data_IF_490694374656
#
_entry.id   IF_490694374656
#
_cell.length_a   1.000
_cell.length_b   1.000
_cell.length_c   1.000
_cell.angle_alpha   90.00
_cell.angle_beta   90.00
_cell.angle_gamma   90.00
#
_symmetry.space_group_name_H-M   'P 1'
#
loop_
_entity.id
_entity.type
_entity.pdbx_description
1 polymer ?
#
# COMPACT_ATOMS: atom_id res chain seq x y z
N UNK A 1 -4.66 32.70 -12.85
CA UNK A 1 -4.14 32.08 -11.74
C UNK A 1 -4.76 30.27 -11.65
N UNK A 2 -5.52 29.92 -12.50
CA UNK A 2 -6.13 28.32 -12.02
C UNK A 2 -4.79 27.22 -12.67
N UNK A 3 -4.06 27.11 -13.42
CA UNK A 3 -3.01 26.60 -14.26
C UNK A 3 -1.98 26.23 -13.40
N UNK A 4 -1.46 27.49 -12.50
CA UNK A 4 -0.07 27.39 -11.95
C UNK A 4 -0.20 26.79 -10.42
N UNK A 5 -1.44 26.01 -10.04
CA UNK A 5 -1.76 25.10 -8.79
C UNK A 5 -1.27 24.11 -8.87
N UNK A 6 -1.55 23.65 -9.91
CA UNK A 6 -1.45 22.38 -10.64
C UNK A 6 -0.22 21.16 -10.62
N UNK A 7 0.78 21.71 -11.24
CA UNK A 7 2.28 21.97 -11.73
C UNK A 7 2.91 21.69 -9.86
N UNK A 8 2.59 22.11 -9.26
CA UNK A 8 3.40 22.56 -8.06
C UNK A 8 3.22 21.31 -7.61
N UNK A 9 1.90 20.73 -6.96
CA UNK A 9 1.27 19.31 -5.78
C UNK A 9 2.68 18.18 -6.12
N UNK A 10 2.73 18.04 -7.76
CA UNK A 10 3.28 16.82 -8.52
C UNK A 10 4.51 17.21 -8.61
N UNK A 11 5.46 18.26 -8.14
CA UNK A 11 6.73 18.74 -8.39
C UNK A 11 6.94 18.82 -7.31
N UNK A 12 6.32 19.24 -6.51
CA UNK A 12 6.91 18.77 -4.83
C UNK A 12 6.86 17.32 -4.48
N UNK A 13 5.46 16.67 -4.33
CA UNK A 13 5.59 15.11 -4.49
C UNK A 13 7.50 14.83 -5.45
N UNK A 14 7.94 14.95 -6.60
CA UNK A 14 8.88 14.88 -6.58
C UNK A 14 10.52 15.13 -6.17
N UNK A 15 9.95 16.48 -5.96
CA UNK A 15 11.32 17.00 -4.67
C UNK A 15 11.46 16.57 -3.45
N UNK A 16 10.53 15.30 -3.31
CA UNK A 16 10.15 15.17 -1.80
C UNK A 16 10.41 16.13 -0.54
N UNK A 17 9.09 16.73 -0.91
CA UNK A 17 8.19 17.73 0.14
C UNK A 17 8.04 17.20 0.64
N UNK A 18 8.11 17.38 2.33
CA UNK A 18 7.28 16.76 3.86
C UNK A 18 5.65 16.47 3.33
N UNK A 19 5.49 15.35 3.93
CA UNK A 19 3.97 15.02 3.84
C UNK A 19 3.11 16.29 4.55
N UNK A 20 3.24 17.10 5.30
CA UNK A 20 2.61 18.26 6.28
C UNK A 20 2.37 19.10 5.33
N UNK A 21 3.78 19.33 4.82
CA UNK A 21 3.70 20.84 3.62
C UNK A 21 2.59 20.85 2.52
N UNK A 22 2.52 19.47 2.37
CA UNK A 22 1.70 19.09 0.56
C UNK A 22 0.40 19.27 1.66
N UNK A 23 0.68 18.11 2.24
CA UNK A 23 -1.24 18.63 2.33
C UNK A 23 -1.58 19.58 2.93
N UNK A 24 -0.76 20.77 3.39
CA UNK A 24 -1.60 22.26 4.04
C UNK A 24 -1.89 22.98 2.72
N UNK A 25 -1.28 22.59 1.70
CA UNK A 25 -1.16 23.01 0.10
C UNK A 25 -2.17 22.66 -0.27
N UNK A 26 -2.57 21.14 -0.53
CA UNK A 26 -3.95 20.77 -0.79
C UNK A 26 -5.51 21.31 0.08
N UNK A 27 -5.44 21.20 0.92
CA UNK A 27 -6.59 21.48 2.07
C UNK A 27 -7.12 23.02 2.07
N UNK A 28 -5.64 23.84 2.09
CA UNK A 28 -6.17 25.31 1.60
C UNK A 28 -6.69 25.57 0.57
N UNK A 29 -7.07 24.53 -0.38
CA UNK A 29 -7.61 24.55 -1.66
C UNK A 29 -8.62 23.15 -1.91
N UNK A 30 -9.12 22.73 -0.65
CA UNK A 30 -9.91 21.75 -0.82
C UNK A 30 -11.16 21.50 -2.10
N UNK A 31 -11.77 22.86 -2.43
CA UNK A 31 -12.77 23.22 -3.00
C UNK A 31 -12.37 22.95 -4.54
N UNK A 32 -11.42 22.97 -4.38
CA UNK A 32 -10.76 22.89 -6.09
C UNK A 32 -10.30 21.07 -6.39
N UNK A 33 -9.39 20.96 -5.50
CA UNK A 33 -8.68 19.46 -4.75
C UNK A 33 -9.87 18.50 -5.18
N UNK A 34 -11.42 18.79 -4.86
CA UNK A 34 -12.26 17.42 -4.89
C UNK A 34 -13.06 17.44 -6.14
N UNK A 35 -12.56 18.59 -7.19
CA UNK A 35 -12.94 19.10 -8.11
C UNK A 35 -12.33 17.66 -9.35
N UNK A 36 -11.32 17.28 -8.88
CA UNK A 36 -10.42 16.69 -9.76
C UNK A 36 -9.53 15.05 -9.72
N UNK A 37 -10.36 14.19 -10.09
CA UNK A 37 -9.43 12.79 -9.21
C UNK A 37 -7.89 12.59 -9.28
N UNK A 38 -7.47 12.97 -9.76
CA UNK A 38 -5.60 13.15 -9.76
C UNK A 38 -5.68 13.91 -8.31
N UNK A 39 -5.65 15.07 -8.05
CA UNK A 39 -5.59 15.90 -7.12
C UNK A 39 -6.33 15.16 -5.44
N UNK A 40 -7.52 14.48 -6.09
CA UNK A 40 -8.37 13.81 -4.47
C UNK A 40 -7.42 12.66 -4.20
N UNK A 41 -6.87 11.90 -4.72
CA UNK A 41 -6.31 10.92 -4.81
C UNK A 41 -4.75 11.08 -4.20
N UNK A 42 -4.19 12.05 -4.72
CA UNK A 42 -2.97 12.75 -4.56
C UNK A 42 -3.59 13.34 -2.54
N UNK A 43 -4.21 13.95 -2.22
CA UNK A 43 -5.10 14.19 -1.17
C UNK A 43 -5.41 12.82 0.12
N UNK A 44 -5.92 12.18 -1.10
CA UNK A 44 -6.19 11.06 0.19
C UNK A 44 -4.96 9.85 0.70
N UNK A 45 -4.23 9.62 -0.24
CA UNK A 45 -2.53 9.37 -0.17
C UNK A 45 -1.75 10.38 0.99
N UNK A 46 -2.10 11.29 1.17
CA UNK A 46 -1.19 12.21 2.27
C UNK A 46 -2.00 11.98 3.22
N UNK A 47 -3.34 11.57 3.09
CA UNK A 47 -5.08 11.84 4.73
C UNK A 47 -3.75 10.39 5.24
N UNK A 48 -3.90 9.42 4.64
CA UNK A 48 -3.77 7.99 5.14
C UNK A 48 -2.24 8.39 5.67
N UNK A 49 -1.40 8.69 4.88
CA UNK A 49 0.48 8.95 5.45
C UNK A 49 0.56 9.58 6.49
N UNK A 50 -0.37 10.44 6.91
CA UNK A 50 -0.05 11.56 7.96
C UNK A 50 -1.12 10.91 9.09
N UNK A 51 -1.96 9.73 9.22
CA UNK A 51 -3.11 9.30 10.28
C UNK A 51 -4.45 9.82 10.11
N UNK A 52 -4.53 10.92 9.37
CA UNK A 52 -6.33 11.76 8.67
C UNK A 52 -7.26 10.53 8.21
N UNK A 53 -7.16 9.30 9.14
CA UNK A 53 -7.98 8.21 7.48
C UNK A 53 -9.46 8.72 8.12
N UNK A 54 -10.04 9.31 9.20
CA UNK A 54 -11.81 9.60 8.83
C UNK A 54 -11.82 10.30 7.80
N UNK A 55 -10.71 11.48 7.55
CA UNK A 55 -10.91 12.47 6.43
C UNK A 55 -10.99 11.89 5.37
N UNK A 56 -10.05 11.20 5.30
CA UNK A 56 -9.72 10.11 3.41
C UNK A 56 -11.33 9.55 3.20
N UNK A 57 -12.05 8.37 4.67
CA UNK A 57 -12.75 7.81 4.50
C UNK A 57 -13.89 8.75 3.96
N UNK A 58 -14.29 9.62 4.88
CA UNK A 58 -15.54 10.66 4.10
C UNK A 58 -15.55 10.87 2.71
N UNK A 59 -14.22 10.97 2.50
CA UNK A 59 -14.25 11.60 0.55
C UNK A 59 -14.83 10.15 -0.02
N UNK A 60 -14.10 9.34 0.39
CA UNK A 60 -14.12 8.04 0.03
C UNK A 60 -15.56 7.22 -0.26
N UNK A 61 -16.68 7.81 1.07
CA UNK A 61 -17.52 7.25 1.35
C UNK A 61 -18.54 7.90 0.30
N UNK A 62 -18.69 9.99 0.05
CA UNK A 62 -19.31 10.09 -0.32
C UNK A 62 -19.39 10.93 -2.18
N UNK A 63 -17.93 10.82 -2.01
CA UNK A 63 -17.70 11.58 -3.69
C UNK A 63 -17.75 10.02 -4.66
N UNK A 64 -18.53 10.75 -5.93
CA UNK A 64 -18.43 9.92 -6.82
C UNK A 64 -17.26 10.32 -7.83
N UNK A 65 -16.38 9.03 -7.80
CA UNK A 65 -15.08 8.90 -8.98
C UNK A 65 -15.52 8.85 -10.22
N UNK A 66 -14.66 9.31 -11.34
CA UNK A 66 -14.79 8.90 -12.56
C UNK A 66 -13.19 8.67 -12.95
N UNK A 67 -12.63 7.62 -13.13
CA UNK A 67 -11.30 7.34 -13.57
C UNK A 67 -11.13 7.59 -14.54
N UNK A 68 -10.19 8.08 -15.35
CA UNK A 68 -10.10 8.31 -16.72
C UNK A 68 -8.79 7.66 -16.90
N UNK A 69 -8.15 7.20 -18.30
CA UNK A 69 -7.35 6.57 -19.00
C UNK A 69 -6.20 7.05 -18.15
N UNK A 70 -5.54 5.97 -17.63
CA UNK A 70 -3.75 5.93 -16.60
C UNK A 70 -4.71 6.22 -14.98
N UNK A 71 -5.22 6.03 -14.38
CA UNK A 71 -6.11 6.13 -13.50
C UNK A 71 -5.88 5.58 -12.86
N UNK A 72 -6.32 4.59 -12.93
CA UNK A 72 -6.84 2.47 -12.93
C UNK A 72 -5.64 2.22 -11.92
N UNK A 73 -7.15 2.09 -11.10
CA UNK A 73 -6.07 1.71 -9.28
C UNK A 73 -5.62 2.96 -8.64
N UNK A 74 -6.01 3.85 -8.75
CA UNK A 74 -5.46 5.24 -7.75
C UNK A 74 -6.39 5.34 -6.65
N UNK A 75 -7.80 5.76 -6.90
CA UNK A 75 -8.69 5.68 -6.23
C UNK A 75 -9.36 4.40 -4.60
N UNK A 76 -8.80 3.03 -6.25
CA UNK A 76 -9.58 1.98 -5.30
C UNK A 76 -8.52 1.87 -4.31
N UNK A 77 -7.40 2.20 -4.77
CA UNK A 77 -5.66 1.55 -3.86
C UNK A 77 -5.69 2.51 -2.73
N UNK A 78 -6.27 3.75 -2.80
CA UNK A 78 -6.12 4.93 -1.71
C UNK A 78 -7.84 4.23 -1.04
N UNK A 79 -8.63 3.36 -1.23
CA UNK A 79 -9.91 3.21 -0.32
C UNK A 79 -9.33 1.73 0.22
N UNK A 80 -8.30 0.99 -0.35
CA UNK A 80 -7.93 -0.59 0.13
C UNK A 80 -6.95 -0.28 1.75
N UNK A 81 -6.55 0.83 1.28
CA UNK A 81 -5.01 1.39 1.94
C UNK A 81 -6.27 2.11 3.11
N UNK A 82 -6.94 2.99 3.26
CA UNK A 82 -7.55 3.38 3.74
C UNK A 82 -8.74 2.78 5.22
N UNK A 83 -9.10 1.18 4.03
CA UNK A 83 -9.84 0.15 5.11
C UNK A 83 -9.02 -0.54 5.98
N UNK A 84 -7.68 -0.53 5.69
CA UNK A 84 -6.71 -1.39 6.39
C UNK A 84 -5.64 -0.56 7.12
N UNK A 85 -5.42 0.44 6.97
CA UNK A 85 -5.14 1.59 8.34
C UNK A 85 -6.38 1.68 9.22
N UNK A 86 -7.77 1.51 9.09
CA UNK A 86 -8.99 1.82 9.97
C UNK A 86 -8.91 0.67 10.84
N UNK A 87 -8.94 -0.93 10.03
CA UNK A 87 -9.13 -1.99 10.71
C UNK A 87 -7.58 -2.16 12.09
N UNK A 88 -6.68 -1.10 11.04
CA UNK A 88 -5.02 -1.44 12.30
C UNK A 88 -5.69 -0.74 13.68
N UNK A 89 -6.37 0.56 13.29
CA UNK A 89 -6.36 1.79 14.37
C UNK A 89 -7.59 0.61 15.14
N UNK A 90 -8.37 -0.06 14.98
CA UNK A 90 -9.55 -1.12 15.61
C UNK A 90 -8.49 -1.95 16.23
N UNK A 91 -7.57 -2.39 15.79
CA UNK A 91 -7.43 -3.59 15.87
C UNK A 91 -6.34 -3.48 17.56
N UNK A 92 -5.61 -2.00 17.37
CA UNK A 92 -4.56 -0.95 18.51
C UNK A 92 -5.81 -1.39 19.44
N UNK A 93 -6.59 -0.88 19.44
CA UNK A 93 -7.80 -0.66 20.82
C UNK A 93 -8.49 -1.83 21.06
N UNK A 94 -8.03 -3.32 20.48
CA UNK A 94 -9.04 -4.34 20.94
C UNK A 94 -9.98 -4.60 19.99
N UNK A 95 -10.75 -3.48 19.28
CA UNK A 95 -11.74 -3.49 18.63
C UNK A 95 -12.02 -4.51 17.67
N UNK A 96 -11.81 -5.77 17.51
CA UNK A 96 -11.56 -6.19 16.43
C UNK A 96 -12.86 -6.97 15.50
N UNK A 97 -14.16 -6.35 16.17
CA UNK A 97 -15.30 -6.30 15.40
C UNK A 97 -15.26 -5.79 14.23
N UNK A 98 -14.71 -4.27 14.73
CA UNK A 98 -14.82 -3.26 13.96
C UNK A 98 -13.79 -3.32 12.92
N UNK A 99 -12.64 -3.85 13.29
CA UNK A 99 -11.45 -4.30 12.29
C UNK A 99 -12.05 -5.21 11.27
N UNK A 100 -12.72 -6.24 11.51
CA UNK A 100 -13.07 -7.19 10.91
C UNK A 100 -14.03 -6.66 9.74
N UNK A 101 -15.27 -5.75 9.86
CA UNK A 101 -16.04 -5.24 9.06
C UNK A 101 -15.44 -4.42 8.55
N UNK A 102 -14.52 -3.78 8.52
CA UNK A 102 -13.48 -2.58 7.44
C UNK A 102 -13.16 -3.67 6.31
N UNK A 103 -12.13 -4.80 7.08
CA UNK A 103 -11.46 -6.10 6.51
C UNK A 103 -12.79 -6.30 5.11
N UNK A 104 -13.90 -7.05 5.94
CA UNK A 104 -14.52 -7.48 4.98
C UNK A 104 -15.46 -6.46 3.98
N UNK A 105 -15.92 -5.10 4.26
CA UNK A 105 -15.52 -3.91 3.19
C UNK A 105 -14.61 -3.94 2.17
N UNK A 106 -13.10 -4.13 2.81
CA UNK A 106 -12.01 -3.60 1.68
C UNK A 106 -12.34 -4.59 0.43
N UNK A 107 -12.72 -5.75 0.76
CA UNK A 107 -12.99 -7.06 -0.27
C UNK A 107 -14.42 -6.11 -1.56
N UNK A 108 -14.92 -5.35 -1.46
CA UNK A 108 -15.96 -5.20 -2.35
C UNK A 108 -15.49 -3.63 -2.25
N UNK A 109 -15.81 -3.16 -3.92
CA UNK A 109 -15.48 -1.88 -4.67
C UNK A 109 -16.92 -1.36 -4.06
N UNK A 110 -16.61 -0.28 -3.31
CA UNK A 110 -18.43 0.85 -3.40
C UNK A 110 -18.45 1.19 -5.13
N UNK A 111 -19.77 1.17 -5.55
CA UNK A 111 -19.99 1.41 -7.21
C UNK A 111 -19.47 3.19 -7.73
N UNK A 112 -19.16 4.21 -6.53
CA UNK A 112 -19.15 5.76 -6.06
C UNK A 112 -17.44 5.34 -6.94
N UNK A 113 -16.75 4.54 -6.35
CA UNK A 113 -15.76 4.40 -7.16
C UNK A 113 -15.52 4.55 -8.26
N UNK A 114 -16.15 4.31 -9.13
CA UNK A 114 -16.12 4.30 -10.77
C UNK A 114 -14.56 2.72 -11.18
N UNK A 115 -14.74 2.05 -10.54
CA UNK A 115 -13.72 0.84 -10.82
C UNK A 115 -14.36 -0.58 -10.06
N UNK A 116 -13.94 -1.40 -10.93
CA UNK A 116 -14.35 -2.68 -10.47
C UNK A 116 -13.06 -3.45 -9.97
N UNK A 117 -13.07 -4.34 -9.01
CA UNK A 117 -12.09 -5.14 -9.01
C UNK A 117 -11.33 -6.05 -9.80
N UNK A 118 -9.90 -6.73 -10.01
CA UNK A 118 -9.37 -6.75 -10.77
C UNK A 118 -9.41 -8.93 -10.61
N UNK A 119 -9.73 -9.56 -11.38
CA UNK A 119 -9.91 -10.58 -11.63
C UNK A 119 -8.14 -11.46 -11.39
N UNK A 120 -7.65 -12.19 -10.04
CA UNK A 120 -7.21 -13.00 -10.01
C UNK A 120 -6.52 -11.87 -8.77
N UNK A 121 -6.95 -10.90 -8.12
CA UNK A 121 -6.44 -10.10 -6.67
C UNK A 121 -6.62 -11.26 -5.84
N UNK A 122 -5.76 -11.58 -5.23
CA UNK A 122 -5.35 -12.75 -4.18
C UNK A 122 -5.33 -11.51 -2.37
N UNK A 123 -5.47 -10.26 -2.24
CA UNK A 123 -5.91 -10.05 -1.19
C UNK A 123 -5.14 -10.94 0.38
N UNK A 124 -4.01 -10.51 0.10
CA UNK A 124 -2.94 -11.58 1.30
C UNK A 124 -2.96 -10.90 2.51
N UNK A 125 -2.74 -9.10 2.19
CA UNK A 125 -3.00 -8.18 3.32
C UNK A 125 -4.46 -8.46 3.90
N UNK A 126 -5.07 -8.36 3.54
CA UNK A 126 -6.74 -8.09 4.23
C UNK A 126 -6.97 -9.83 4.75
N UNK A 127 -6.97 -10.82 3.86
CA UNK A 127 -6.69 -12.08 4.15
C UNK A 127 -5.54 -12.77 5.85
N UNK A 128 -4.77 -11.85 5.82
CA UNK A 128 -3.76 -12.06 6.79
C UNK A 128 -4.82 -11.44 8.06
N UNK A 129 -5.02 -10.30 8.47
CA UNK A 129 -5.17 -9.23 9.09
C UNK A 129 -6.82 -9.90 9.58
N UNK A 130 -7.79 -10.36 8.94
CA UNK A 130 -8.49 -11.68 8.73
C UNK A 130 -8.27 -12.39 9.77
N UNK A 131 -7.33 -13.48 9.20
CA UNK A 131 -6.78 -14.40 10.14
C UNK A 131 -6.54 -13.84 11.72
N UNK A 132 -5.70 -13.04 11.84
CA UNK A 132 -5.34 -11.81 12.72
C UNK A 132 -6.64 -12.04 14.02
N UNK A 133 -7.74 -10.99 13.18
CA UNK A 133 -8.87 -10.67 14.37
C UNK A 133 -9.81 -11.97 14.69
N UNK A 134 -9.50 -12.99 13.66
CA UNK A 134 -10.55 -13.78 14.44
C UNK A 134 -9.33 -15.05 15.27
N UNK A 135 -8.10 -14.61 15.63
CA UNK A 135 -7.07 -15.49 15.99
C UNK A 135 -7.69 -14.78 17.67
N UNK A 136 -7.76 -13.61 17.60
CA UNK A 136 -7.70 -12.76 18.98
C UNK A 136 -9.14 -13.03 19.29
N UNK A 137 -9.93 -13.37 18.45
CA UNK A 137 -11.59 -13.50 18.70
C UNK A 137 -11.92 -15.03 19.88
N UNK A 138 -10.54 -15.77 19.46
CA UNK A 138 -10.80 -17.34 19.99
C UNK A 138 -10.93 -18.39 18.82
N UNK A 139 -11.44 -18.12 17.80
CA UNK A 139 -11.85 -18.86 16.74
C UNK A 139 -10.49 -19.89 15.77
N UNK A 140 -9.86 -20.04 15.98
CA UNK A 140 -8.74 -20.52 16.13
C UNK A 140 -8.79 -21.29 14.48
N UNK A 141 -10.07 -21.97 14.07
CA UNK A 141 -10.70 -22.67 13.04
C UNK A 141 -10.82 -21.42 11.51
N UNK A 142 -11.02 -20.49 11.93
CA UNK A 142 -12.00 -19.61 11.10
C UNK A 142 -10.58 -18.84 10.49
N UNK A 143 -9.69 -18.46 11.48
CA UNK A 143 -7.99 -18.03 11.38
C UNK A 143 -7.06 -18.39 10.71
N UNK A 144 -7.62 -20.30 10.78
CA UNK A 144 -6.82 -21.08 9.79
C UNK A 144 -6.73 -21.20 8.48
N UNK A 145 -7.96 -20.75 8.11
CA UNK A 145 -8.92 -20.70 7.36
C UNK A 145 -8.33 -19.75 6.33
N UNK A 146 -8.65 -18.38 6.99
CA UNK A 146 -7.60 -17.06 6.68
C UNK A 146 -6.62 -16.87 6.08
N UNK A 147 -5.46 -17.81 7.21
CA UNK A 147 -4.42 -17.80 6.82
C UNK A 147 -3.93 -18.66 5.47
N UNK A 148 -5.04 -19.47 5.14
CA UNK A 148 -4.70 -20.26 4.08
C UNK A 148 -5.02 -19.21 2.73
N UNK A 149 -6.12 -18.60 2.42
CA UNK A 149 -6.55 -17.43 1.68
C UNK A 149 -5.25 -16.70 1.74
N UNK A 150 -4.60 -16.07 2.67
CA UNK A 150 -3.37 -15.24 2.89
C UNK A 150 -2.02 -15.48 2.15
N UNK A 151 -2.08 -17.11 1.51
CA UNK A 151 -1.30 -17.87 1.18
C UNK A 151 -1.36 -17.96 -0.27
N UNK A 152 -2.18 -17.17 -1.10
CA UNK A 152 -2.85 -17.87 -2.23
C UNK A 152 -1.62 -16.87 -3.15
N UNK A 153 -1.47 -16.65 -4.37
CA UNK A 153 -1.44 -16.57 -5.50
C UNK A 153 0.15 -16.54 -6.38
N UNK A 154 0.96 -15.67 -6.72
CA UNK A 154 2.18 -15.75 -7.23
C UNK A 154 3.41 -16.17 -5.87
N UNK A 155 4.40 -16.46 -6.52
CA UNK A 155 5.59 -17.02 -5.68
C UNK A 155 6.69 -15.92 -6.23
N UNK A 156 6.78 -14.88 -7.26
CA UNK A 156 7.66 -14.53 -7.62
C UNK A 156 7.53 -13.19 -7.81
N UNK A 157 8.69 -12.61 -7.12
CA UNK A 157 9.38 -11.15 -6.87
C UNK A 157 9.58 -10.60 -8.20
N UNK A 158 8.96 -9.52 -8.86
CA UNK A 158 9.10 -9.25 -9.70
C UNK A 158 9.31 -7.10 -9.36
N UNK A 159 9.69 -6.34 -10.53
CA UNK A 159 9.89 -4.87 -10.34
C UNK A 159 8.57 -4.24 -9.90
N UNK A 160 7.61 -5.04 -10.61
CA UNK A 160 6.32 -4.44 -10.34
C UNK A 160 6.20 -2.98 -11.47
N UNK A 161 5.61 -3.34 -12.91
CA UNK A 161 5.57 -2.21 -13.94
C UNK A 161 4.37 -2.26 -13.91
N UNK A 162 3.56 -2.82 -13.88
CA UNK A 162 1.94 -2.46 -14.26
C UNK A 162 1.08 -2.14 -13.29
N UNK A 163 -0.13 -1.49 -13.27
CA UNK A 163 -1.16 -1.58 -12.08
C UNK A 163 -1.99 -2.89 -11.69
N UNK A 164 -1.74 -3.50 -12.60
CA UNK A 164 -2.59 -5.04 -12.49
C UNK A 164 -1.45 -6.26 -12.13
N UNK A 165 -0.33 -5.76 -11.95
CA UNK A 165 0.61 -6.66 -11.22
C UNK A 165 0.60 -7.28 -9.96
N UNK A 166 0.72 -8.17 -8.96
CA UNK A 166 0.75 -8.28 -7.96
C UNK A 166 1.39 -7.71 -6.87
N UNK A 167 1.12 -6.65 -6.00
CA UNK A 167 1.99 -6.02 -5.25
C UNK A 167 3.00 -6.61 -4.57
N UNK A 168 3.82 -6.25 -4.48
CA UNK A 168 5.03 -7.09 -3.58
C UNK A 168 5.15 -7.58 -2.04
N UNK A 169 4.08 -6.42 -1.35
CA UNK A 169 3.73 -7.19 -0.22
C UNK A 169 2.72 -7.94 0.04
N UNK A 170 2.32 -8.64 -1.29
CA UNK A 170 1.25 -9.57 -1.24
C UNK A 170 2.14 -11.04 -0.80
N UNK A 171 3.78 -11.15 -1.47
CA UNK A 171 4.35 -11.72 -1.09
C UNK A 171 4.78 -11.80 0.93
N UNK A 172 5.02 -10.52 0.98
CA UNK A 172 5.75 -10.32 2.71
C UNK A 172 4.09 -11.41 3.52
N UNK A 173 2.78 -10.52 2.62
CA UNK A 173 1.92 -11.42 3.63
C UNK A 173 1.82 -12.70 3.83
N UNK A 174 1.78 -13.58 2.55
CA UNK A 174 1.83 -14.62 2.58
C UNK A 174 3.18 -15.34 3.24
N UNK A 175 4.33 -14.45 3.21
CA UNK A 175 5.17 -15.27 4.51
C UNK A 175 5.11 -15.09 5.92
N UNK A 176 4.35 -14.67 5.98
CA UNK A 176 3.81 -13.73 7.36
C UNK A 176 3.05 -14.92 8.04
N UNK A 177 2.11 -15.26 7.14
CA UNK A 177 0.77 -16.36 7.14
C UNK A 177 1.43 -17.58 7.01
N UNK A 178 2.20 -17.88 6.29
CA UNK A 178 3.40 -19.39 6.12
C UNK A 178 4.17 -19.59 7.94
N UNK A 179 4.47 -18.78 8.14
CA UNK A 179 4.54 -18.44 9.55
C UNK A 179 4.21 -18.69 10.74
N UNK A 180 2.83 -18.11 10.64
CA UNK A 180 1.93 -18.20 11.66
C UNK A 180 0.93 -19.95 11.39
N UNK A 181 1.24 -20.17 10.00
CA UNK A 181 1.02 -21.45 9.71
C UNK A 181 1.58 -22.64 10.54
N UNK A 182 2.98 -22.60 11.34
CA UNK A 182 3.69 -23.53 11.72
C UNK A 182 4.97 -24.06 10.88
N UNK A 183 4.97 -23.12 9.69
CA UNK A 183 6.74 -23.42 8.72
C UNK A 183 7.01 -22.05 8.52
N UNK A 184 8.20 -22.01 10.02
CA UNK A 184 8.86 -21.21 10.17
C UNK A 184 10.52 -21.13 9.43
N UNK A 185 10.54 -21.75 8.79
CA UNK A 185 12.03 -22.11 8.47
C UNK A 185 11.45 -21.78 6.96
N UNK A 186 10.63 -22.18 6.45
CA UNK A 186 9.79 -21.80 5.08
C UNK A 186 9.85 -20.65 4.86
N UNK A 187 9.10 -19.54 5.68
CA UNK A 187 8.86 -18.16 5.94
C UNK A 187 10.31 -17.75 5.72
N UNK A 188 10.78 -18.11 6.95
CA UNK A 188 12.04 -17.66 6.84
C UNK A 188 13.08 -17.41 5.18
N UNK A 189 13.29 -18.77 4.63
CA UNK A 189 13.67 -18.13 3.32
C UNK A 189 13.35 -17.64 2.34
N UNK A 190 11.86 -17.81 2.54
CA UNK A 190 11.14 -16.65 1.91
C UNK A 190 11.63 -15.15 2.06
N UNK A 191 12.21 -14.73 3.13
CA UNK A 191 12.37 -13.64 3.51
C UNK A 191 14.14 -12.93 3.33
N UNK A 192 14.60 -14.53 3.41
CA UNK A 192 16.13 -14.31 2.57
C UNK A 192 16.20 -13.34 1.26
N UNK A 193 15.34 -14.55 1.04
CA UNK A 193 15.19 -14.16 -0.99
C UNK A 193 14.51 -12.94 -1.18
N UNK A 194 13.82 -12.26 -0.39
CA UNK A 194 13.44 -10.87 -0.49
C UNK A 194 15.17 -9.96 -0.32
N UNK A 195 15.94 -10.13 0.43
CA UNK A 195 17.07 -9.32 0.49
C UNK A 195 17.88 -9.60 -0.66
N UNK A 196 18.35 -11.18 -1.41
CA UNK A 196 18.77 -11.50 -1.97
C UNK A 196 18.47 -10.83 -3.16
N UNK A 197 17.30 -10.84 -3.70
CA UNK A 197 16.31 -10.42 -4.89
C UNK A 197 16.95 -8.94 -5.05
N UNK A 198 16.58 -8.08 -3.97
CA UNK A 198 16.71 -6.40 -3.55
C UNK A 198 18.03 -5.99 -4.10
N UNK A 199 18.90 -6.75 -3.53
CA UNK A 199 20.92 -6.64 -3.34
C UNK A 199 20.86 -7.39 -5.43
N UNK A 200 20.56 -8.01 -5.71
CA UNK A 200 20.78 -8.07 -6.99
C UNK A 200 20.61 -7.34 -8.22
N UNK A 201 19.17 -7.05 -8.26
CA UNK A 201 18.40 -6.59 -8.59
C UNK A 201 18.63 -5.08 -8.84
N UNK A 202 18.84 -4.32 -8.15
CA UNK A 202 19.45 -2.81 -7.66
C UNK A 202 19.71 -1.76 -8.48
N UNK A 203 20.59 -2.40 -9.29
CA UNK A 203 21.18 -1.37 -10.89
C UNK A 203 20.37 -1.55 -12.15
N UNK A 204 19.34 -3.03 -11.93
CA UNK A 204 18.91 -3.86 -12.95
C UNK A 204 17.19 -2.74 -13.09
N UNK A 205 17.64 -1.74 -13.84
CA UNK A 205 16.30 -0.78 -13.68
C UNK A 205 15.48 -1.20 -14.86
N UNK A 206 14.05 -1.65 -14.70
CA UNK A 206 13.19 -2.23 -15.80
C UNK A 206 13.05 -1.45 -16.81
N UNK A 207 13.11 -1.55 -17.87
CA UNK A 207 12.96 -0.94 -19.05
C UNK A 207 11.13 -1.19 -19.38
N UNK A 208 10.77 0.23 -19.91
CA UNK A 208 8.95 0.24 -19.84
C UNK A 208 8.75 -0.21 -21.10
N UNK A 209 8.34 -1.48 -21.40
CA UNK A 209 7.31 -1.39 -22.73
C UNK A 209 7.43 -0.23 -24.11
N UNK A 210 7.38 0.10 -24.83
CA UNK A 210 6.78 1.39 -25.55
C UNK A 210 5.47 1.44 -26.15
N UNK A 211 5.07 0.10 -26.27
CA UNK A 211 3.66 0.29 -26.46
C UNK A 211 2.62 0.04 -24.79
N UNK A 212 3.26 0.13 -23.67
CA UNK A 212 2.55 0.04 -22.46
C UNK A 212 1.73 1.15 -22.91
N UNK A 213 0.30 0.57 -22.37
CA UNK A 213 -0.94 1.42 -22.40
C UNK A 213 -0.99 1.20 -20.55
N UNK A 214 -0.16 0.43 -19.99
CA UNK A 214 -1.03 0.51 -18.54
C UNK A 214 -0.22 1.08 -17.71
N UNK A 215 0.87 2.11 -17.69
CA UNK A 215 1.66 2.88 -16.70
C UNK A 215 0.61 3.14 -15.93
N UNK A 216 0.94 3.21 -14.63
CA UNK A 216 -0.18 3.95 -13.85
C UNK A 216 0.20 5.15 -13.26
N UNK A 217 0.39 6.34 -14.20
CA UNK A 217 0.38 8.04 -13.95
C UNK A 217 -0.61 8.74 -14.60
N UNK A 218 -1.44 9.35 -13.64
CA UNK A 218 -2.31 10.39 -14.36
C UNK A 218 -1.98 11.62 -14.54
N UNK A 219 -1.03 11.80 -14.27
CA UNK A 219 0.38 13.05 -14.96
C UNK A 219 1.47 12.97 -15.66
N UNK A 220 1.47 13.96 -16.07
CA UNK A 220 2.44 14.08 -17.79
C UNK A 220 4.00 14.18 -17.01
N UNK A 221 4.13 13.82 -16.21
CA UNK A 221 5.67 14.34 -15.13
C UNK A 221 6.57 13.01 -15.45
N UNK A 222 7.82 12.88 -16.09
CA UNK A 222 8.69 12.10 -15.76
C UNK A 222 8.94 11.80 -14.86
N UNK A 223 8.55 10.35 -14.38
CA UNK A 223 9.89 9.80 -12.91
C UNK A 223 10.67 9.44 -13.17
N UNK A 224 11.48 9.32 -12.98
CA UNK A 224 13.16 8.61 -13.03
C UNK A 224 12.78 7.30 -13.29
N UNK A 225 12.86 6.16 -13.78
CA UNK A 225 13.10 4.87 -13.58
C UNK A 225 13.76 4.36 -12.69
N UNK A 226 15.07 5.08 -12.31
CA UNK A 226 16.08 4.86 -11.76
C UNK A 226 15.62 4.86 -10.14
N UNK A 227 14.66 6.19 -9.98
CA UNK A 227 14.11 6.39 -8.66
C UNK A 227 12.56 5.67 -7.93
N UNK A 228 12.24 5.31 -9.49
CA UNK A 228 10.92 4.07 -8.95
C UNK A 228 11.61 2.94 -8.12
N UNK A 229 12.47 2.34 -9.11
CA UNK A 229 13.08 0.94 -8.80
C UNK A 229 13.60 0.80 -7.89
N UNK A 230 14.56 2.20 -7.64
CA UNK A 230 14.99 2.35 -5.88
C UNK A 230 14.73 2.08 -4.94
N UNK A 231 13.17 3.13 -4.61
CA UNK A 231 12.46 3.17 -4.35
C UNK A 231 11.49 1.65 -4.03
N UNK A 232 11.55 0.38 -5.24
CA UNK A 232 10.90 -0.99 -4.85
C UNK A 232 11.78 -1.33 -4.24
N UNK A 233 12.59 -1.39 -4.83
CA UNK A 233 14.05 -2.37 -4.07
C UNK A 233 14.24 -2.11 -2.50
N UNK A 234 14.16 -1.30 -1.87
CA UNK A 234 14.23 -0.40 -0.80
C UNK A 234 13.32 -1.15 0.45
N UNK A 235 11.81 -0.78 -0.66
CA UNK A 235 10.72 -1.40 0.21
C UNK A 235 10.49 -3.04 0.04
N UNK A 236 11.11 -4.08 -0.94
CA UNK A 236 11.63 -4.85 -0.67
C UNK A 236 12.38 -5.55 0.35
N UNK A 237 13.19 -5.16 0.71
CA UNK A 237 14.89 -5.18 1.16
C UNK A 237 13.87 -5.01 2.47
N UNK A 238 13.42 -3.69 2.46
CA UNK A 238 12.95 -3.53 4.64
C UNK A 238 12.21 -4.74 4.86
N UNK A 239 10.80 -5.03 3.68
CA UNK A 239 10.26 -6.13 3.94
C UNK A 239 10.94 -7.40 4.31
N UNK A 240 11.95 -8.14 3.54
CA UNK A 240 12.65 -9.20 3.73
C UNK A 240 12.87 -9.27 5.52
N UNK A 241 13.77 -8.11 5.60
CA UNK A 241 14.35 -7.58 7.07
C UNK A 241 13.37 -7.51 8.23
N UNK A 242 12.12 -7.18 7.87
CA UNK A 242 10.97 -7.29 9.00
C UNK A 242 10.13 -8.33 9.03
N UNK A 243 10.65 -9.56 8.25
CA UNK A 243 10.01 -11.12 7.94
C UNK A 243 11.28 -11.76 8.38
N UNK A 244 12.17 -11.82 9.22
CA UNK A 244 13.33 -12.15 9.65
C UNK A 244 13.67 -11.38 10.85
N UNK A 245 12.06 -10.89 11.14
CA UNK A 245 12.38 -10.09 12.76
C UNK A 245 13.84 -8.74 12.89
N UNK A 246 14.43 -8.64 11.97
CA UNK A 246 15.31 -7.59 12.00
C UNK A 246 14.65 -5.94 11.78
N UNK A 247 13.90 -6.07 13.11
CA UNK A 247 13.35 -4.29 12.83
C UNK A 247 14.36 -3.15 12.44
N UNK A 248 15.47 -3.61 12.94
CA UNK A 248 16.20 -2.00 13.04
C UNK A 248 16.62 -2.11 11.75
N UNK A 249 16.70 -3.11 10.70
CA UNK A 249 17.68 -2.91 9.49
C UNK A 249 16.13 -2.47 8.70
N UNK A 250 14.67 -3.00 9.31
CA UNK A 250 13.58 -3.01 8.48
C UNK A 250 13.57 -1.03 8.53
N UNK A 251 13.62 -0.73 9.40
CA UNK A 251 13.46 1.01 9.94
C UNK A 251 14.53 1.65 9.20
N UNK A 252 15.70 1.54 8.77
CA UNK A 252 16.80 2.12 8.20
C UNK A 252 16.65 2.18 6.81
N UNK A 253 16.06 1.03 5.78
CA UNK A 253 15.56 0.89 4.76
C UNK A 253 13.81 1.66 4.56
N UNK A 254 13.20 1.39 5.22
CA UNK A 254 11.86 2.73 5.45
C UNK A 254 12.29 3.65 5.61
N UNK A 255 13.21 4.42 6.63
CA UNK A 255 13.91 5.70 6.85
C UNK A 255 14.12 6.18 4.98
N UNK A 256 15.11 5.68 4.86
CA UNK A 256 15.77 5.82 3.44
C UNK A 256 14.76 5.88 2.13
N UNK A 257 13.86 5.14 1.81
CA UNK A 257 12.68 4.62 1.19
C UNK A 257 11.96 6.29 1.64
N UNK A 258 11.52 6.40 2.59
CA UNK A 258 10.67 7.56 3.19
C UNK A 258 11.30 9.45 2.86
N UNK A 259 12.94 9.38 2.77
CA UNK A 259 13.32 10.21 2.56
C UNK A 259 13.20 10.46 0.90
N UNK A 260 13.16 9.64 -0.25
CA UNK A 260 12.91 9.75 -1.43
C UNK A 260 11.84 9.81 -1.70
N UNK A 261 11.08 9.31 -1.07
CA UNK A 261 8.95 9.52 -1.06
C UNK A 261 8.58 9.79 0.12
N UNK A 262 7.95 10.59 1.06
CA UNK A 262 7.52 11.44 1.94
C UNK A 262 6.27 10.29 2.30
N UNK A 263 5.78 9.99 1.36
CA UNK A 263 4.11 10.08 0.76
C UNK A 263 4.50 8.29 0.50
N UNK A 264 5.27 7.51 0.76
CA UNK A 264 5.21 6.63 0.21
C UNK A 264 4.00 5.55 1.09
N UNK A 265 3.23 5.39 0.51
CA UNK A 265 1.68 4.30 0.89
C UNK A 265 1.93 3.11 1.76
N UNK A 266 2.92 2.21 0.99
CA UNK A 266 2.66 1.00 1.70
C UNK A 266 3.67 0.81 2.28
N UNK A 267 4.92 1.80 2.52
CA UNK A 267 5.45 1.67 3.77
C UNK A 267 4.91 2.26 4.78
N UNK A 268 3.93 3.50 4.96
CA UNK A 268 3.13 3.98 6.33
C UNK A 268 2.55 2.79 6.53
N UNK A 269 1.90 2.26 5.33
CA UNK A 269 1.20 1.16 6.23
C UNK A 269 1.49 -0.06 6.86
N UNK A 270 3.33 -0.63 6.37
CA UNK A 270 3.70 -1.53 7.17
C UNK A 270 4.43 -0.52 8.18
N UNK A 271 5.12 0.20 8.65
CA UNK A 271 5.14 0.59 9.60
C UNK A 271 3.87 0.73 10.95
N UNK A 272 3.07 1.41 10.29
CA UNK A 272 1.52 1.34 11.23
C UNK A 272 1.23 -0.06 11.50
N UNK A 273 1.29 -1.04 10.82
CA UNK A 273 1.16 -2.73 11.11
C UNK A 273 2.14 -3.06 12.28
N UNK A 274 3.22 -2.48 12.41
CA UNK A 274 4.37 -2.51 13.17
C UNK A 274 4.40 -1.75 14.19
N UNK A 275 3.87 -0.70 14.19
CA UNK A 275 3.45 0.25 15.74
C UNK A 275 1.87 -0.97 16.36
N UNK A 276 1.17 -1.39 15.90
CA UNK A 276 -0.11 -2.17 16.24
C UNK A 276 0.23 -3.65 16.59
N UNK A 277 1.31 -4.17 16.73
CA UNK A 277 2.09 -5.20 17.60
C UNK A 277 1.42 -6.39 16.64
N UNK A 278 0.79 -6.77 15.64
CA UNK A 278 -0.03 -7.67 15.01
C UNK A 278 1.41 -8.63 14.29
N UNK A 279 2.84 -8.20 14.30
CA UNK A 279 4.09 -9.14 13.89
C UNK A 279 4.67 -9.99 15.23
N UNK A 280 4.08 -9.13 16.70
CA UNK A 280 4.94 -10.07 17.66
C UNK A 280 4.24 -11.60 18.03
#
# INVERSE_FOLDING_TARGET
MRASCLNSIFLQKLLARPVHERLTTLVERKAVVLKRDDLTAELLSLWNASGHYADAAAILDTRVFHPWEGGEGKITGQYLLNQLHLALQFIERGAFKQATDCLKAALRYPDNLGEGRLPGQTDNDIWYLLGYCAEQAGDAQQAAEYYQLARQGGSTLDAGRYYNDQPADYLFWQGIALRKSGNPAQAEQHFRHFIDWAAQHRDDVPQVDFFAVSLPDLVVLDVSAQQRHLQHCLFIEALGHLGLGNVSACQQRMQQLLQINPAHDKAHLIRHALQSGIFS
#
